data_IF_792416760411
#
_entry.id   IF_792416760411
#
_cell.length_a   1.000
_cell.length_b   1.000
_cell.length_c   1.000
_cell.angle_alpha   90.00
_cell.angle_beta   90.00
_cell.angle_gamma   90.00
#
_symmetry.space_group_name_H-M   'P 1'
#
loop_
_entity.id
_entity.type
_entity.pdbx_description
1 polymer ?
#
# COMPACT_ATOMS: atom_id res chain seq x y z
N UNK A 1 18.46 1.52 -18.20
CA UNK A 1 18.66 2.97 -17.01
C UNK A 1 19.78 2.21 -16.19
N UNK A 2 19.84 2.83 -15.04
CA UNK A 2 20.72 2.20 -13.85
C UNK A 2 20.32 1.33 -12.67
N UNK A 3 20.76 0.73 -12.29
CA UNK A 3 19.78 -0.06 -11.06
C UNK A 3 19.67 1.25 -9.43
N UNK A 4 20.73 2.10 -9.46
CA UNK A 4 20.64 3.08 -8.51
C UNK A 4 19.45 4.38 -9.03
N UNK A 5 19.26 4.42 -10.21
CA UNK A 5 18.12 5.43 -10.78
C UNK A 5 17.35 4.81 -10.55
N UNK A 6 16.93 3.35 -11.26
CA UNK A 6 15.54 2.83 -10.55
C UNK A 6 15.55 2.49 -9.40
N UNK A 7 16.57 2.63 -8.11
CA UNK A 7 16.00 2.86 -6.74
C UNK A 7 15.51 3.95 -6.04
N UNK A 8 16.23 4.93 -6.87
CA UNK A 8 15.57 6.25 -6.10
C UNK A 8 14.88 6.70 -6.81
N UNK A 9 14.04 6.65 -7.92
CA UNK A 9 12.34 6.26 -8.82
C UNK A 9 11.57 5.73 -7.68
N UNK A 10 12.11 4.54 -7.71
CA UNK A 10 11.25 3.68 -6.69
C UNK A 10 11.44 4.45 -5.51
N UNK A 11 11.68 4.93 -4.59
CA UNK A 11 11.30 5.72 -3.54
C UNK A 11 10.81 6.70 -3.50
N UNK A 12 11.36 7.68 -4.64
CA UNK A 12 10.43 9.53 -4.83
C UNK A 12 8.74 8.28 -5.35
N UNK A 13 8.60 7.40 -6.21
CA UNK A 13 7.26 6.60 -6.53
C UNK A 13 6.63 6.67 -5.18
N UNK A 14 7.07 5.75 -3.66
CA UNK A 14 6.61 5.18 -3.06
C UNK A 14 6.19 6.75 -1.87
N UNK A 15 6.92 7.46 -1.99
CA UNK A 15 6.63 8.81 -1.07
C UNK A 15 5.52 9.56 -2.04
N UNK A 16 5.78 9.71 -2.95
CA UNK A 16 4.42 10.36 -3.58
C UNK A 16 3.11 9.76 -3.07
N UNK A 17 3.33 8.26 -3.25
CA UNK A 17 1.89 7.19 -3.35
C UNK A 17 1.26 7.13 -1.82
N UNK A 18 2.24 7.34 -0.81
CA UNK A 18 2.22 7.68 1.05
C UNK A 18 1.25 9.32 0.87
N UNK A 19 1.92 10.01 0.05
CA UNK A 19 1.31 11.29 0.33
C UNK A 19 -0.06 11.45 -0.03
N UNK A 20 -0.39 10.93 -1.84
CA UNK A 20 -1.51 10.82 -2.01
C UNK A 20 -2.64 9.96 -1.25
N UNK A 21 -2.25 9.06 -0.84
CA UNK A 21 -3.10 8.11 -0.22
C UNK A 21 -3.63 7.98 1.23
N UNK A 22 -2.76 9.80 1.88
CA UNK A 22 -2.86 10.20 2.77
C UNK A 22 -3.92 11.46 2.30
N UNK A 23 -3.83 11.92 1.38
CA UNK A 23 -4.88 13.07 0.87
C UNK A 23 -5.87 12.65 1.21
N UNK A 24 -6.10 11.27 0.54
CA UNK A 24 -7.61 10.72 0.25
C UNK A 24 -8.26 10.13 1.52
N UNK A 25 -7.50 9.69 2.67
CA UNK A 25 -7.89 9.26 4.18
C UNK A 25 -7.76 10.69 4.71
N UNK A 26 -7.58 11.65 4.52
CA UNK A 26 -7.81 12.75 4.89
C UNK A 26 -8.82 13.81 4.91
N UNK A 27 -8.83 13.86 3.82
CA UNK A 27 -10.27 14.08 2.83
C UNK A 27 -11.87 13.05 2.89
N UNK A 28 -11.46 11.94 2.95
CA UNK A 28 -12.65 11.02 3.46
C UNK A 28 -12.78 11.50 5.18
N UNK A 29 -12.04 11.60 5.55
CA UNK A 29 -12.12 12.41 7.19
C UNK A 29 -12.84 13.40 7.11
N UNK A 30 -12.77 14.73 6.71
CA UNK A 30 -13.43 15.63 6.49
C UNK A 30 -15.09 15.72 5.72
N UNK A 31 -14.78 14.51 4.65
CA UNK A 31 -16.24 15.11 3.94
C UNK A 31 -17.55 13.90 4.82
N UNK A 32 -16.80 13.22 5.61
CA UNK A 32 -17.54 12.16 6.54
C UNK A 32 -18.05 12.99 7.50
N UNK A 33 -16.91 13.70 8.37
CA UNK A 33 -17.34 15.19 9.69
C UNK A 33 -18.41 15.83 8.78
N UNK A 34 -18.30 16.20 7.94
CA UNK A 34 -19.19 17.27 7.52
C UNK A 34 -20.77 16.89 6.88
N UNK A 35 -20.55 15.15 6.72
CA UNK A 35 -21.91 14.70 6.31
C UNK A 35 -22.49 13.90 7.29
N UNK A 36 -21.48 14.05 8.36
CA UNK A 36 -22.38 14.05 9.79
C UNK A 36 -23.02 15.43 10.95
N UNK A 37 -22.30 16.52 9.84
CA UNK A 37 -22.85 17.87 10.33
C UNK A 37 -23.94 17.56 10.40
N UNK A 38 -24.79 17.60 9.33
CA UNK A 38 -25.80 17.19 8.61
C UNK A 38 -27.20 16.41 9.45
N UNK A 39 -26.59 15.23 10.34
CA UNK A 39 -27.31 14.60 11.12
C UNK A 39 -28.02 15.52 12.38
N UNK A 40 -28.96 15.53 12.57
CA UNK A 40 -30.14 16.17 13.43
C UNK A 40 -29.90 15.51 14.96
N UNK A 41 -29.82 16.56 16.12
CA UNK A 41 -29.92 15.65 17.60
C UNK A 41 -30.96 14.86 18.08
N UNK A 42 -32.30 15.52 17.78
CA UNK A 42 -33.78 15.47 17.58
C UNK A 42 -34.36 14.57 16.70
N UNK A 43 -33.99 14.55 15.22
CA UNK A 43 -34.36 13.39 14.10
C UNK A 43 -33.44 12.53 13.70
N UNK A 44 -32.51 11.62 14.60
CA UNK A 44 -31.78 10.75 14.11
C UNK A 44 -32.40 9.61 13.42
N UNK A 45 -33.38 9.11 14.31
CA UNK A 45 -34.19 7.67 13.08
C UNK A 45 -34.75 8.28 12.06
N UNK A 46 -35.10 9.51 11.99
CA UNK A 46 -35.72 10.20 10.28
C UNK A 46 -34.40 9.98 9.19
N UNK A 47 -33.18 10.45 9.89
CA UNK A 47 -31.87 10.46 8.87
C UNK A 47 -31.48 9.79 8.74
N UNK A 48 -31.18 8.68 9.89
CA UNK A 48 -30.26 7.75 9.53
C UNK A 48 -30.08 6.84 7.82
N UNK A 49 -31.24 6.52 7.88
CA UNK A 49 -31.43 5.80 6.22
C UNK A 49 -31.41 6.18 4.81
N UNK A 50 -30.91 7.88 5.43
CA UNK A 50 -30.34 9.14 4.32
C UNK A 50 -28.58 9.45 4.28
N UNK A 51 -28.49 8.99 5.95
CA UNK A 51 -27.16 9.85 6.06
C UNK A 51 -26.30 7.94 5.56
N UNK A 52 -26.40 7.23 6.29
CA UNK A 52 -25.68 6.09 5.89
C UNK A 52 -25.61 5.60 4.19
N UNK A 53 -27.01 6.05 3.41
CA UNK A 53 -26.47 5.52 1.93
C UNK A 53 -25.48 6.55 1.39
N UNK A 54 -25.39 7.72 1.73
CA UNK A 54 -24.87 8.84 1.19
C UNK A 54 -23.17 8.34 2.14
N UNK A 55 -23.18 7.95 2.89
CA UNK A 55 -21.99 7.52 3.78
C UNK A 55 -21.09 6.33 3.07
N UNK A 56 -22.03 5.33 2.65
CA UNK A 56 -21.33 4.03 1.86
C UNK A 56 -21.13 4.60 0.87
N UNK A 57 -21.47 5.32 -0.37
CA UNK A 57 -21.49 5.65 -1.53
C UNK A 57 -20.25 6.50 -0.85
N UNK A 58 -20.00 7.43 -0.61
CA UNK A 58 -19.13 8.12 -0.18
C UNK A 58 -17.58 7.50 -0.04
N UNK A 59 -17.42 6.30 0.98
CA UNK A 59 -16.42 5.84 1.13
C UNK A 59 -15.62 4.88 0.68
N UNK A 60 -16.65 3.69 -0.26
CA UNK A 60 -16.43 2.63 -1.54
C UNK A 60 -16.32 3.99 -2.89
N UNK A 61 -16.28 5.11 -2.89
CA UNK A 61 -15.67 5.86 -3.66
C UNK A 61 -14.13 6.23 -3.49
N UNK A 62 -14.04 6.65 -2.37
CA UNK A 62 -12.70 6.88 -1.99
C UNK A 62 -12.09 5.54 -1.83
N UNK A 63 -12.45 4.54 -1.28
CA UNK A 63 -11.94 3.46 -1.22
C UNK A 63 -11.46 2.64 -2.81
N UNK A 64 -12.56 2.97 -3.62
CA UNK A 64 -11.75 2.59 -4.64
C UNK A 64 -10.83 3.68 -5.61
N UNK A 65 -10.68 5.11 -5.37
CA UNK A 65 -9.72 5.89 -5.20
C UNK A 65 -8.10 5.01 -5.13
N UNK A 66 -8.64 4.83 -3.80
CA UNK A 66 -7.30 4.15 -2.63
C UNK A 66 -6.54 3.15 -3.47
N UNK A 67 -7.94 2.22 -4.01
CA UNK A 67 -7.36 1.05 -4.42
C UNK A 67 -6.25 1.07 -5.72
N UNK A 68 -6.77 1.97 -6.49
CA UNK A 68 -6.75 2.15 -8.20
C UNK A 68 -5.12 2.70 -8.20
N UNK A 69 -5.54 3.88 -7.21
CA UNK A 69 -3.57 4.40 -6.82
C UNK A 69 -2.95 3.42 -6.22
N UNK A 70 -3.08 2.74 -5.93
CA UNK A 70 -2.19 1.37 -5.21
C UNK A 70 -1.93 0.91 -5.97
N UNK A 71 -2.78 0.14 -7.33
CA UNK A 71 -2.40 -0.83 -8.54
C UNK A 71 -1.55 0.22 -9.13
N UNK A 72 -1.62 1.51 -9.69
CA UNK A 72 -0.48 1.72 -10.65
C UNK A 72 0.67 2.28 -9.92
N UNK A 73 0.30 2.91 -8.59
CA UNK A 73 1.73 2.48 -7.92
C UNK A 73 2.38 0.89 -7.67
N UNK A 74 2.12 -0.35 -7.27
CA UNK A 74 2.23 -1.27 -7.63
C UNK A 74 3.26 -1.56 -9.23
N UNK A 75 2.21 -1.14 -10.15
CA UNK A 75 3.03 -1.69 -11.54
C UNK A 75 3.89 -1.02 -12.06
N UNK A 76 4.33 0.46 -11.85
CA UNK A 76 5.10 1.46 -11.64
C UNK A 76 6.43 0.56 -10.47
N UNK A 77 6.21 0.76 -9.58
CA UNK A 77 7.13 0.40 -8.83
C UNK A 77 7.61 -0.92 -8.97
N UNK A 78 7.26 -2.23 -9.56
CA UNK A 78 7.37 -3.10 -10.05
C UNK A 78 8.64 -3.09 -11.40
N UNK A 79 8.17 -2.16 -12.10
CA UNK A 79 8.47 -2.30 -13.52
C UNK A 79 10.45 -1.72 -12.80
N UNK A 80 10.35 -0.54 -12.38
CA UNK A 80 11.61 0.15 -11.97
C UNK A 80 11.99 -1.02 -11.24
N UNK A 81 11.93 -2.19 -10.18
CA UNK A 81 12.13 -2.89 -9.42
C UNK A 81 13.00 -4.14 -10.06
N UNK A 82 12.15 -4.73 -11.34
CA UNK A 82 11.91 -5.71 -11.88
C UNK A 82 12.31 -5.66 -13.21
N UNK A 83 12.08 -4.84 -14.07
CA UNK A 83 11.98 -5.21 -15.57
C UNK A 83 10.97 -5.20 -16.45
N UNK A 84 9.79 -5.72 -15.36
CA UNK A 84 8.24 -6.67 -16.02
C UNK A 84 7.30 -5.78 -14.94
N UNK A 85 5.77 -5.32 -15.11
CA UNK A 85 4.99 -5.21 -14.75
C UNK A 85 4.00 -6.24 -14.58
N UNK A 86 2.69 -5.46 -14.09
CA UNK A 86 1.79 -6.88 -13.74
C UNK A 86 0.47 -6.08 -14.97
N UNK A 87 -0.64 -6.84 -15.05
CA UNK A 87 -1.69 -6.53 -15.71
C UNK A 87 -2.46 -6.03 -14.41
N UNK A 88 -3.51 -4.90 -15.42
CA UNK A 88 -4.61 -4.43 -14.53
C UNK A 88 -6.06 -5.66 -14.40
N UNK A 89 -6.35 -6.20 -13.84
CA UNK A 89 -7.24 -7.61 -13.47
C UNK A 89 -8.42 -7.57 -13.83
N UNK A 90 -9.10 -6.04 -14.47
CA UNK A 90 -9.64 -5.93 -15.39
C UNK A 90 -10.08 -5.38 -16.81
N UNK A 91 -8.73 -5.24 -17.42
CA UNK A 91 -7.75 -5.17 -18.37
C UNK A 91 -6.58 -5.12 -18.45
N UNK A 92 -5.99 -6.73 -19.34
CA UNK A 92 -4.78 -7.19 -18.95
C UNK A 92 -4.45 -6.88 -20.23
N UNK A 93 -4.77 -6.50 -21.32
CA UNK A 93 -4.06 -5.65 -22.56
C UNK A 93 -3.45 -4.53 -22.01
N UNK A 94 -2.28 -4.34 -23.18
CA UNK A 94 -1.65 -5.18 -23.50
C UNK A 94 -0.32 -5.95 -22.87
N UNK A 95 0.27 -6.83 -24.19
CA UNK A 95 1.18 -7.47 -23.05
C UNK A 95 2.59 -7.31 -22.79
N UNK A 96 2.40 -5.63 -23.35
CA UNK A 96 3.51 -4.59 -23.16
C UNK A 96 3.45 -3.40 -23.03
N UNK A 97 4.10 -2.68 -22.13
CA UNK A 97 3.73 -0.89 -22.04
C UNK A 97 5.28 -0.05 -21.81
N UNK A 98 5.45 0.90 -21.60
CA UNK A 98 6.01 1.86 -21.82
C UNK A 98 5.99 1.79 -20.39
N UNK A 99 7.65 1.93 -19.85
CA UNK A 99 7.78 2.84 -18.64
C UNK A 99 6.92 4.17 -18.18
N UNK A 100 7.41 5.01 -19.87
CA UNK A 100 6.58 6.47 -19.86
C UNK A 100 4.99 6.16 -19.23
N UNK A 101 4.16 4.90 -19.93
CA UNK A 101 2.68 5.14 -19.81
C UNK A 101 2.70 4.76 -18.28
N UNK A 102 3.53 3.48 -17.06
CA UNK A 102 3.27 3.33 -15.99
C UNK A 102 3.51 4.68 -15.33
N UNK A 103 4.45 5.45 -15.70
CA UNK A 103 4.75 6.91 -15.07
C UNK A 103 3.31 8.26 -15.31
N UNK A 104 2.88 7.42 -16.64
CA UNK A 104 1.25 9.08 -16.93
C UNK A 104 0.25 8.21 -16.05
N UNK A 105 0.22 6.43 -15.58
CA UNK A 105 -0.82 6.59 -14.81
C UNK A 105 -0.75 6.58 -13.68
N UNK A 106 0.41 6.66 -12.75
CA UNK A 106 0.63 6.86 -11.38
C UNK A 106 0.45 8.17 -11.21
N UNK A 107 1.61 9.15 -12.44
CA UNK A 107 1.27 10.18 -11.85
C UNK A 107 -0.19 11.09 -12.00
N UNK A 108 -1.23 10.58 -12.38
CA UNK A 108 -2.33 11.21 -12.83
C UNK A 108 -3.51 10.41 -11.33
N UNK A 109 -3.20 9.64 -11.02
CA UNK A 109 -3.65 9.16 -9.54
C UNK A 109 -3.07 10.05 -8.38
N UNK A 110 -1.73 10.02 -8.61
CA UNK A 110 -0.93 10.82 -7.29
C UNK A 110 -0.70 12.05 -6.91
N UNK A 111 -1.22 13.27 -8.21
CA UNK A 111 -1.30 14.31 -8.63
C UNK A 111 0.07 15.12 -7.69
N UNK A 112 1.06 14.73 -6.96
CA UNK A 112 1.99 15.27 -6.16
C UNK A 112 3.19 14.58 -7.04
N UNK A 113 3.20 13.57 -8.34
CA UNK A 113 4.30 12.61 -8.58
C UNK A 113 4.51 13.57 -9.95
N UNK A 114 5.98 14.71 -10.46
CA UNK A 114 5.72 15.00 -11.63
C UNK A 114 7.48 13.71 -12.12
N UNK A 115 6.68 12.67 -13.59
CA UNK A 115 7.49 12.16 -14.19
C UNK A 115 8.93 13.03 -14.65
N UNK A 116 9.99 12.24 -14.57
CA UNK A 116 11.21 12.35 -14.42
C UNK A 116 11.03 13.41 -16.21
N UNK A 117 11.49 14.27 -16.49
CA UNK A 117 11.61 15.07 -18.08
C UNK A 117 12.47 13.94 -18.94
N UNK A 118 11.49 13.33 -19.56
CA UNK A 118 12.37 12.86 -21.39
C UNK A 118 12.99 13.87 -21.52
N UNK A 119 14.22 13.77 -22.28
CA UNK A 119 14.50 14.65 -22.92
C UNK A 119 13.97 14.51 -24.68
N UNK A 120 13.46 15.48 -25.42
CA UNK A 120 12.78 15.23 -26.08
C UNK A 120 13.69 14.88 -28.09
N UNK A 121 13.09 13.91 -28.33
CA UNK A 121 13.44 13.76 -29.38
C UNK A 121 12.14 12.92 -30.59
N UNK A 122 12.22 14.21 -31.67
CA UNK A 122 11.49 13.68 -32.89
C UNK A 122 9.17 13.62 -32.43
N UNK A 123 8.98 14.26 -33.50
CA UNK A 123 7.73 14.40 -34.04
C UNK A 123 6.99 12.92 -34.47
N UNK A 124 5.74 12.53 -34.54
CA UNK A 124 5.38 11.29 -34.98
C UNK A 124 5.66 11.09 -36.56
N UNK A 125 6.04 10.05 -37.12
CA UNK A 125 6.54 9.82 -38.39
C UNK A 125 4.91 9.89 -39.14
N UNK A 126 5.19 10.73 -40.47
CA UNK A 126 4.02 10.49 -41.53
C UNK A 126 3.28 9.40 -42.05
N UNK A 127 2.67 9.10 -43.05
CA UNK A 127 2.15 8.21 -43.42
C UNK A 127 2.50 7.64 -45.26
N UNK A 128 3.74 7.80 -44.91
CA UNK A 128 4.56 7.57 -46.33
C UNK A 128 5.38 6.11 -47.07
N UNK A 129 3.74 5.80 -47.62
CA UNK A 129 4.12 4.81 -48.53
C UNK A 129 4.85 3.22 -48.68
N UNK A 130 4.81 2.65 -49.45
CA UNK A 130 5.17 0.98 -49.60
C UNK A 130 6.56 0.64 -50.65
N UNK A 131 7.05 0.19 -50.19
CA UNK A 131 7.63 -1.32 -51.42
C UNK A 131 8.83 -2.11 -50.59
N UNK A 132 9.41 -3.20 -51.01
CA UNK A 132 8.76 -4.59 -51.68
C UNK A 132 9.79 -5.61 -51.72
N UNK A 133 9.42 -6.72 -51.34
CA UNK A 133 9.98 -7.79 -51.89
C UNK A 133 11.85 -8.66 -51.55
N UNK A 134 12.21 -9.39 -51.49
CA UNK A 134 12.26 -11.27 -51.47
C UNK A 134 13.68 -11.47 -51.36
N UNK A 135 13.71 -12.84 -51.66
CA UNK A 135 13.02 -13.90 -50.78
C UNK A 135 13.38 -15.34 -50.50
N UNK A 136 13.42 -16.15 -49.92
CA UNK A 136 13.99 -18.00 -49.74
C UNK A 136 14.60 -17.47 -48.23
N UNK A 137 15.61 -18.61 -47.51
CA UNK A 137 15.77 -19.91 -48.14
C UNK A 137 16.44 -20.78 -46.52
N UNK A 138 16.13 -21.82 -46.25
CA UNK A 138 15.15 -23.22 -46.10
C UNK A 138 15.15 -24.11 -45.67
N UNK A 139 14.57 -25.23 -45.28
CA UNK A 139 14.44 -26.57 -44.64
C UNK A 139 14.55 -26.52 -42.72
N UNK A 140 14.05 -28.00 -42.40
CA UNK A 140 13.73 -28.50 -41.15
C UNK A 140 14.66 -30.09 -41.09
N UNK A 141 14.50 -30.24 -39.91
CA UNK A 141 14.56 -30.46 -38.49
C UNK A 141 15.60 -31.18 -37.99
N UNK A 142 15.64 -31.65 -36.50
CA UNK A 142 15.96 -32.83 -36.05
C UNK A 142 15.38 -32.79 -34.15
N UNK A 143 15.39 -34.18 -34.59
CA UNK A 143 14.93 -34.70 -33.05
C UNK A 143 16.02 -35.13 -32.45
N UNK A 144 15.82 -35.83 -31.50
CA UNK A 144 15.10 -36.46 -30.68
C UNK A 144 15.42 -37.10 -28.76
N UNK A 145 14.52 -37.57 -28.58
CA UNK A 145 14.88 -38.20 -26.61
C UNK A 145 15.03 -37.72 -25.40
N UNK A 146 14.76 -38.09 -24.26
CA UNK A 146 13.71 -39.11 -23.68
C UNK A 146 13.81 -38.87 -22.06
N UNK A 147 12.79 -39.34 -21.46
CA UNK A 147 12.47 -39.79 -20.89
C UNK A 147 12.88 -38.51 -18.89
N UNK A 148 11.88 -38.75 -18.14
CA UNK A 148 11.77 -39.49 -16.93
C UNK A 148 11.48 -38.48 -15.40
N UNK A 149 10.69 -39.29 -14.65
CA UNK A 149 10.82 -38.82 -13.28
C UNK A 149 11.11 -37.57 -12.62
N UNK A 150 9.44 -37.75 -11.60
CA UNK A 150 9.54 -36.78 -10.71
C UNK A 150 9.53 -38.27 -9.43
N UNK A 151 9.07 -38.13 -8.26
CA UNK A 151 8.91 -37.14 -7.20
C UNK A 151 10.05 -37.07 -5.94
N UNK A 152 9.56 -35.42 -5.37
CA UNK A 152 10.05 -35.05 -4.03
C UNK A 152 10.89 -34.23 -4.12
N UNK A 153 11.35 -33.30 -3.27
CA UNK A 153 11.58 -33.23 -1.58
C UNK A 153 11.40 -31.93 -1.21
N UNK A 154 10.93 -31.35 -0.50
CA UNK A 154 10.67 -30.08 0.36
C UNK A 154 12.19 -29.21 0.64
N UNK A 155 12.29 -28.31 -0.43
CA UNK A 155 13.39 -27.71 -0.33
C UNK A 155 13.19 -25.80 -0.55
N UNK A 156 13.33 -24.95 0.53
CA UNK A 156 13.06 -23.79 0.67
C UNK A 156 14.59 -22.78 -0.39
N UNK A 157 13.60 -22.89 -1.68
CA UNK A 157 14.41 -22.24 -2.72
C UNK A 157 15.20 -21.17 -2.29
N UNK A 158 16.68 -21.33 -2.20
CA UNK A 158 17.76 -19.99 -2.36
C UNK A 158 17.25 -19.57 -3.50
N UNK A 159 16.96 -18.38 -3.76
CA UNK A 159 17.33 -17.25 -4.72
C UNK A 159 18.94 -16.76 -4.44
N UNK A 160 19.82 -17.88 -5.82
CA UNK A 160 21.25 -17.28 -5.75
C UNK A 160 20.90 -15.69 -6.43
N UNK A 161 21.56 -15.25 -5.34
CA UNK A 161 21.94 -13.80 -5.58
C UNK A 161 23.23 -13.48 -5.96
N UNK A 162 23.12 -13.97 -7.69
CA UNK A 162 24.40 -13.80 -8.51
C UNK A 162 23.81 -13.10 -10.02
N UNK A 163 23.69 -12.10 -9.51
CA UNK A 163 23.73 -10.54 -10.29
C UNK A 163 24.03 -9.75 -10.17
N UNK A 164 25.56 -9.39 -9.88
CA UNK A 164 26.64 -8.31 -9.55
C UNK A 164 26.99 -7.58 -10.33
N UNK A 165 26.03 -7.35 -11.75
CA UNK A 165 26.14 -7.07 -12.80
C UNK A 165 25.73 -5.27 -12.47
N UNK A 166 27.02 -4.24 -12.23
CA UNK A 166 26.31 -2.96 -12.85
C UNK A 166 25.81 -3.08 -14.14
N UNK A 167 24.58 -3.39 -14.50
CA UNK A 167 24.25 -3.82 -15.76
C UNK A 167 23.47 -2.23 -15.52
N UNK A 168 23.45 -1.29 -16.59
CA UNK A 168 23.02 -0.51 -17.61
C UNK A 168 22.82 -1.01 -18.69
N UNK A 169 20.71 -0.97 -17.95
CA UNK A 169 19.94 -1.51 -19.46
C UNK A 169 19.69 -0.27 -20.13
N UNK A 170 19.80 -1.00 -21.10
CA UNK A 170 19.35 -0.04 -22.33
C UNK A 170 17.70 0.92 -22.61
N UNK A 171 17.98 1.67 -23.66
CA UNK A 171 16.53 2.50 -23.20
C UNK A 171 15.37 1.76 -24.04
N UNK A 172 15.95 0.87 -24.96
CA UNK A 172 14.90 -0.09 -25.77
C UNK A 172 14.24 -0.94 -24.58
N UNK A 173 14.64 -1.34 -23.86
CA UNK A 173 14.05 -1.94 -22.18
C UNK A 173 13.01 -1.52 -21.72
N UNK A 174 13.00 -0.19 -21.64
CA UNK A 174 11.90 0.55 -21.13
C UNK A 174 10.62 0.93 -22.14
N UNK A 175 11.47 1.05 -23.26
CA UNK A 175 9.79 1.22 -24.42
C UNK A 175 9.01 0.02 -24.54
N UNK A 176 9.75 -1.55 -23.79
CA UNK A 176 8.98 -3.00 -23.77
C UNK A 176 9.03 -3.80 -22.78
N UNK A 177 8.12 -3.04 -21.35
CA UNK A 177 7.89 -3.49 -20.10
C UNK A 177 6.66 -4.86 -20.18
N UNK A 178 6.97 -6.08 -20.18
CA UNK A 178 7.03 -6.96 -20.03
C UNK A 178 5.57 -6.78 -19.19
N UNK A 179 3.94 -7.33 -19.34
CA UNK A 179 2.92 -7.15 -18.32
C UNK A 179 2.39 -8.81 -18.11
N UNK A 180 2.48 -9.09 -16.99
CA UNK A 180 2.28 -10.15 -16.24
C UNK A 180 0.85 -10.54 -15.27
N UNK A 181 0.32 -11.60 -15.87
CA UNK A 181 -1.09 -11.67 -15.22
C UNK A 181 -0.68 -12.26 -13.77
N UNK A 182 -1.59 -11.92 -12.87
CA UNK A 182 -1.16 -12.53 -11.42
C UNK A 182 -2.64 -13.41 -10.93
N UNK A 183 -2.07 -14.71 -11.07
CA UNK A 183 -2.91 -15.93 -10.66
C UNK A 183 -4.24 -15.80 -9.52
N UNK A 184 -5.59 -15.53 -10.31
CA UNK A 184 -6.76 -15.86 -8.95
C UNK A 184 -6.71 -14.19 -8.77
N UNK A 185 -5.68 -12.91 -9.19
CA UNK A 185 -6.20 -11.75 -8.36
C UNK A 185 -7.37 -11.21 -8.45
N UNK A 186 -8.13 -11.11 -9.73
CA UNK A 186 -9.16 -10.48 -10.14
C UNK A 186 -10.33 -10.80 -9.06
N UNK A 187 -10.73 -12.29 -8.75
CA UNK A 187 -11.56 -13.12 -7.80
C UNK A 187 -11.57 -12.45 -6.96
N UNK A 188 -10.01 -12.16 -5.91
CA UNK A 188 -9.88 -12.05 -4.74
C UNK A 188 -10.02 -10.70 -4.42
N UNK A 189 -9.50 -9.42 -5.27
CA UNK A 189 -10.03 -7.87 -4.91
C UNK A 189 -11.84 -7.68 -5.24
N UNK A 190 -12.37 -8.62 -6.25
CA UNK A 190 -14.29 -8.90 -6.05
C UNK A 190 -14.18 -9.25 -4.79
N UNK A 191 -13.72 -10.11 -3.97
CA UNK A 191 -13.88 -10.83 -2.71
C UNK A 191 -13.55 -10.12 -1.78
N UNK A 192 -13.22 -9.34 -2.08
CA UNK A 192 -12.47 -8.17 -0.77
C UNK A 192 -13.63 -6.89 -1.27
N UNK A 193 -13.92 -6.14 -2.07
CA UNK A 193 -14.20 -5.60 -2.58
C UNK A 193 -16.01 -5.74 -1.35
N UNK A 194 -16.43 -7.11 -1.69
CA UNK A 194 -17.66 -7.45 -1.07
C UNK A 194 -17.58 -7.43 -0.03
N UNK A 195 -16.30 -7.53 1.06
CA UNK A 195 -16.25 -7.90 2.38
C UNK A 195 -15.82 -6.42 2.73
N UNK A 196 -15.38 -5.26 1.82
CA UNK A 196 -15.25 -4.15 2.59
C UNK A 196 -16.63 -3.53 3.03
N UNK A 197 -17.59 -3.49 1.71
CA UNK A 197 -18.73 -3.21 2.08
C UNK A 197 -19.99 -3.59 2.85
N UNK A 198 -19.42 -4.57 3.01
CA UNK A 198 -20.30 -5.21 4.24
C UNK A 198 -19.85 -4.87 5.38
N UNK A 199 -18.26 -4.53 5.76
CA UNK A 199 -17.37 -4.68 7.03
C UNK A 199 -18.21 -2.50 7.27
N UNK A 200 -18.21 -1.99 6.45
CA UNK A 200 -18.32 -0.59 6.24
C UNK A 200 -19.64 -0.19 6.51
N UNK A 201 -20.99 -1.19 6.22
CA UNK A 201 -22.28 -1.09 6.40
C UNK A 201 -22.51 -1.49 7.37
N UNK A 202 -21.56 -2.08 8.31
CA UNK A 202 -21.91 -2.74 9.66
C UNK A 202 -21.45 -1.93 10.45
N UNK A 203 -20.26 -1.28 10.27
CA UNK A 203 -19.33 -0.31 10.66
C UNK A 203 -20.28 1.13 11.06
N UNK A 204 -20.65 1.91 9.88
CA UNK A 204 -21.74 2.82 10.04
C UNK A 204 -22.77 2.62 10.87
N UNK A 205 -23.83 1.77 10.74
CA UNK A 205 -24.92 1.41 11.44
C UNK A 205 -24.03 1.13 12.52
N UNK A 206 -23.79 0.80 13.40
CA UNK A 206 -23.13 0.60 14.47
C UNK A 206 -22.29 2.01 15.23
N UNK A 207 -21.67 2.60 14.19
CA UNK A 207 -20.77 4.18 14.91
C UNK A 207 -21.98 5.36 14.20
N UNK A 208 -22.98 5.47 13.39
CA UNK A 208 -23.48 6.28 13.22
C UNK A 208 -24.97 6.76 14.10
N UNK A 209 -25.95 7.09 13.83
CA UNK A 209 -27.13 7.37 14.82
C UNK A 209 -27.10 6.76 16.13
N UNK A 210 -27.18 5.26 16.14
CA UNK A 210 -26.60 4.55 16.85
C UNK A 210 -26.03 4.60 18.11
N UNK A 211 -24.54 5.08 17.63
CA UNK A 211 -24.00 5.08 18.33
C UNK A 211 -24.46 6.61 19.29
N UNK A 212 -24.81 7.55 18.73
CA UNK A 212 -25.59 8.75 18.87
C UNK A 212 -26.57 8.71 20.25
N UNK A 213 -27.16 7.68 19.82
CA UNK A 213 -28.70 7.07 20.69
C UNK A 213 -27.80 6.91 22.04
N UNK A 214 -26.72 5.66 22.06
CA UNK A 214 -26.60 5.17 23.21
C UNK A 214 -25.35 6.20 23.85
N UNK A 215 -25.19 7.26 23.17
CA UNK A 215 -24.12 8.33 24.17
C UNK A 215 -25.34 9.17 24.60
N UNK A 216 -26.62 9.53 24.35
CA UNK A 216 -27.77 10.19 25.13
C UNK A 216 -28.37 9.68 25.84
N UNK A 217 -28.36 8.48 25.76
CA UNK A 217 -29.01 7.67 27.88
C UNK A 217 -28.04 7.99 28.28
N UNK A 218 -26.67 8.90 28.26
CA UNK A 218 -25.89 8.73 29.44
C UNK A 218 -26.56 9.89 30.22
N UNK A 219 -26.55 10.05 31.90
CA UNK A 219 -26.80 10.89 32.66
C UNK A 219 -25.94 12.27 32.85
N UNK A 220 -26.56 13.40 32.44
CA UNK A 220 -25.89 14.10 31.96
C UNK A 220 -25.54 14.55 30.99
N UNK A 221 -25.50 13.59 29.74
CA UNK A 221 -24.54 13.86 28.26
C UNK A 221 -25.28 15.27 27.53
N UNK A 222 -24.19 15.79 27.53
CA UNK A 222 -23.87 17.12 26.27
C UNK A 222 -24.51 16.43 25.00
N UNK A 223 -25.21 17.31 24.58
CA UNK A 223 -26.52 16.37 23.52
C UNK A 223 -25.01 16.45 22.09
N UNK A 224 -24.31 18.15 22.04
CA UNK A 224 -23.35 18.63 21.35
C UNK A 224 -21.83 17.16 21.18
N UNK A 225 -21.35 17.35 22.77
CA UNK A 225 -20.48 16.64 22.88
C UNK A 225 -20.55 15.12 22.16
N UNK A 226 -21.71 14.48 22.75
CA UNK A 226 -22.15 13.55 21.76
C UNK A 226 -22.12 13.31 20.88
N UNK A 227 -22.62 14.13 19.75
CA UNK A 227 -22.52 14.29 18.32
C UNK A 227 -21.20 14.49 17.77
N UNK A 228 -20.41 15.40 18.98
CA UNK A 228 -18.98 15.50 18.32
C UNK A 228 -18.26 14.17 18.30
N UNK A 229 -18.24 13.33 19.30
CA UNK A 229 -17.90 12.12 19.81
C UNK A 229 -17.96 11.12 18.78
N UNK A 230 -19.44 10.83 18.41
CA UNK A 230 -19.74 10.21 17.30
C UNK A 230 -19.40 10.47 15.97
N UNK A 231 -19.56 11.28 15.59
CA UNK A 231 -18.50 12.07 14.27
C UNK A 231 -17.56 11.53 13.95
N UNK A 232 -16.70 11.89 15.26
CA UNK A 232 -15.32 11.77 15.28
C UNK A 232 -14.99 10.26 15.30
N UNK A 233 -15.91 9.13 15.84
CA UNK A 233 -15.58 7.78 15.48
C UNK A 233 -15.70 7.62 14.12
N UNK A 234 -17.20 7.67 13.56
CA UNK A 234 -17.76 7.17 12.10
C UNK A 234 -16.23 8.08 11.58
N UNK A 235 -16.07 8.92 11.41
CA UNK A 235 -14.97 9.91 10.38
C UNK A 235 -13.81 9.03 10.86
N UNK A 236 -13.29 8.73 11.61
CA UNK A 236 -12.12 7.56 11.72
C UNK A 236 -11.87 6.30 10.75
N UNK A 237 -13.29 5.74 11.19
CA UNK A 237 -13.52 4.54 10.85
C UNK A 237 -14.01 4.67 8.98
N UNK A 238 -14.64 5.75 8.93
CA UNK A 238 -14.73 5.93 6.79
C UNK A 238 -13.52 5.88 6.35
N UNK A 239 -12.78 7.07 7.13
CA UNK A 239 -10.97 6.84 6.79
C UNK A 239 -10.10 6.04 6.24
N UNK A 240 -10.10 5.01 7.51
CA UNK A 240 -10.02 3.73 7.85
C UNK A 240 -10.18 2.75 6.78
N UNK A 241 -11.56 2.31 5.91
CA UNK A 241 -11.89 1.50 4.93
C UNK A 241 -11.65 2.12 3.64
N UNK A 242 -11.39 3.70 3.38
CA UNK A 242 -10.99 4.25 2.34
C UNK A 242 -9.77 3.80 2.30
N UNK A 243 -8.87 4.14 3.16
CA UNK A 243 -7.77 3.41 2.95
C UNK A 243 -7.23 2.84 3.02
N UNK A 244 -7.69 1.64 3.01
CA UNK A 244 -7.72 0.12 3.36
C UNK A 244 -8.42 -0.21 1.79
N UNK A 245 -8.55 0.30 0.57
CA UNK A 245 -8.47 -0.28 -0.02
C UNK A 245 -6.62 -0.68 -0.80
N UNK A 246 -5.92 0.72 -0.07
CA UNK A 246 -4.97 0.58 -1.24
C UNK A 246 -3.86 -0.75 -0.23
N UNK A 247 -4.32 -0.46 0.72
CA UNK A 247 -3.22 -1.62 2.05
C UNK A 247 -3.86 -3.07 1.31
N UNK A 248 -5.36 -3.36 0.79
CA UNK A 248 -5.39 -4.56 0.07
C UNK A 248 -5.26 -4.77 -1.01
N UNK A 249 -4.92 -3.64 -1.85
CA UNK A 249 -4.13 -3.69 -3.09
C UNK A 249 -2.89 -4.26 -2.96
N UNK A 250 -2.21 -3.69 -2.44
CA UNK A 250 -0.83 -3.96 -2.16
C UNK A 250 -0.40 -5.45 -1.61
N UNK A 251 -0.96 -5.47 -0.46
CA UNK A 251 -1.14 -6.91 0.03
C UNK A 251 -1.34 -8.37 -1.01
N UNK A 252 -2.56 -8.09 -1.72
CA UNK A 252 -3.27 -9.13 -2.86
C UNK A 252 -2.28 -8.88 -4.14
N UNK A 253 -1.77 -8.19 -4.44
CA UNK A 253 -0.71 -8.36 -5.52
C UNK A 253 0.47 -9.53 -4.71
N UNK A 254 1.05 -8.89 -3.90
CA UNK A 254 2.40 -9.43 -3.34
C UNK A 254 2.46 -10.59 -3.18
N UNK A 255 0.86 -11.32 -2.46
CA UNK A 255 0.95 -12.83 -2.10
C UNK A 255 0.24 -13.79 -3.30
N UNK A 256 0.16 -13.07 -4.61
CA UNK A 256 0.82 -13.22 -5.42
C UNK A 256 1.58 -12.94 -6.50
N UNK A 257 2.40 -12.05 -6.60
CA UNK A 257 3.58 -12.33 -7.60
C UNK A 257 5.08 -12.70 -6.92
N UNK A 258 4.94 -13.54 -7.39
CA UNK A 258 6.47 -14.46 -7.29
C UNK A 258 7.74 -14.00 -6.83
N UNK A 259 7.61 -12.42 -7.94
CA UNK A 259 8.99 -11.67 -7.55
C UNK A 259 9.20 -10.77 -6.48
N UNK A 260 8.14 -10.50 -5.82
CA UNK A 260 7.91 -10.07 -4.28
C UNK A 260 8.62 -10.77 -3.57
N UNK A 261 9.38 -10.02 -3.01
CA UNK A 261 10.17 -10.34 -1.42
C UNK A 261 9.36 -10.60 -0.30
N UNK A 262 7.96 -9.66 -0.08
CA UNK A 262 7.51 -9.68 1.18
C UNK A 262 7.15 -8.36 1.25
N UNK A 263 6.63 -8.01 2.23
CA UNK A 263 6.47 -6.12 2.03
C UNK A 263 6.72 -5.64 3.40
N UNK A 264 7.16 -4.78 3.38
CA UNK A 264 7.39 -4.46 4.67
C UNK A 264 5.94 -3.10 5.61
N UNK A 265 5.71 -2.99 6.94
CA UNK A 265 4.88 -2.09 7.29
C UNK A 265 6.25 -0.82 7.42
N UNK A 266 5.51 0.80 6.97
CA UNK A 266 5.86 1.68 7.30
C UNK A 266 5.22 2.76 8.15
N UNK A 267 5.42 3.57 8.44
CA UNK A 267 5.19 5.05 9.39
C UNK A 267 5.33 6.36 8.73
N UNK A 268 4.16 6.66 8.25
CA UNK A 268 3.66 7.93 7.93
C UNK A 268 5.06 9.24 8.91
N UNK A 269 4.13 8.70 10.24
CA UNK A 269 4.68 9.88 11.06
C UNK A 269 6.08 9.91 11.63
N UNK A 270 7.14 8.53 11.44
CA UNK A 270 8.34 8.38 12.29
C UNK A 270 7.78 7.59 13.53
N UNK A 271 6.43 8.05 14.29
CA UNK A 271 6.00 7.80 15.74
C UNK A 271 4.82 6.69 15.45
N UNK A 272 5.46 5.40 15.17
CA UNK A 272 3.98 4.23 15.07
C UNK A 272 3.52 3.63 16.58
N UNK A 273 1.93 3.74 16.54
CA UNK A 273 1.76 3.03 17.50
C UNK A 273 2.67 1.80 17.90
N UNK A 274 2.25 1.27 19.04
CA UNK A 274 3.24 0.54 19.69
C UNK A 274 2.66 -1.16 18.90
N UNK A 275 1.88 -1.39 18.37
CA UNK A 275 1.47 -2.14 17.62
C UNK A 275 2.14 -2.39 16.00
N UNK A 276 1.45 -1.41 15.47
CA UNK A 276 2.53 -0.75 14.08
C UNK A 276 3.79 -1.08 14.26
N UNK A 277 4.78 -0.48 15.39
CA UNK A 277 5.71 -0.72 15.05
C UNK A 277 6.74 -2.08 15.43
N UNK A 278 5.53 -3.52 16.03
CA UNK A 278 6.35 -4.43 15.42
C UNK A 278 5.61 -5.05 14.66
N UNK A 279 4.52 -4.46 13.24
CA UNK A 279 4.82 -4.77 12.05
C UNK A 279 5.45 -4.16 11.11
N UNK A 280 6.23 -3.02 12.28
CA UNK A 280 7.56 -2.35 10.79
C UNK A 280 8.72 -3.11 11.80
N UNK A 281 8.68 -3.92 12.69
CA UNK A 281 10.13 -4.70 12.87
C UNK A 281 9.94 -5.91 12.77
N UNK A 282 9.43 -6.54 11.57
CA UNK A 282 9.32 -7.65 10.88
C UNK A 282 10.09 -7.58 9.52
N UNK A 283 10.78 -6.89 8.91
CA UNK A 283 11.23 -6.67 8.02
C UNK A 283 10.67 -7.45 7.10
N UNK A 284 10.99 -7.99 5.78
CA UNK A 284 10.09 -8.11 4.12
C UNK A 284 9.95 -9.57 4.29
N UNK A 285 9.01 -10.09 5.71
CA UNK A 285 8.74 -11.10 5.84
C UNK A 285 7.39 -11.74 5.34
N UNK A 286 7.03 -11.23 4.90
CA UNK A 286 4.99 -11.49 4.65
C UNK A 286 4.47 -12.05 2.87
N UNK A 287 5.65 -13.31 2.94
CA UNK A 287 4.80 -13.98 1.68
C UNK A 287 3.86 -14.97 1.97
N UNK A 288 3.62 -15.55 2.97
CA UNK A 288 2.60 -16.68 3.64
C UNK A 288 1.53 -16.07 4.46
N UNK A 289 0.41 -16.95 4.27
CA UNK A 289 -0.49 -16.62 5.06
C UNK A 289 -0.20 -17.75 6.30
N UNK A 290 0.95 -18.01 6.87
CA UNK A 290 1.28 -19.06 7.61
C UNK A 290 2.30 -17.43 8.84
N UNK A 291 3.15 -16.94 7.62
CA UNK A 291 3.93 -16.15 8.09
C UNK A 291 3.05 -14.66 8.71
N UNK A 292 2.05 -14.52 7.89
CA UNK A 292 0.82 -13.43 8.53
C UNK A 292 0.24 -14.06 9.53
N UNK A 293 0.13 -15.16 10.70
CA UNK A 293 -0.90 -15.76 11.47
C UNK A 293 -0.97 -14.99 12.72
N UNK A 294 -0.94 -14.08 12.63
CA UNK A 294 -1.64 -13.01 13.50
C UNK A 294 -3.44 -12.88 12.72
N UNK A 295 -4.46 -13.44 12.63
CA UNK A 295 -5.30 -13.53 12.14
C UNK A 295 -6.13 -11.74 12.31
N UNK A 296 -5.77 -11.04 13.76
CA UNK A 296 -6.21 -9.95 14.36
C UNK A 296 -5.27 -9.03 13.45
N UNK A 297 -3.76 -9.31 13.28
CA UNK A 297 -2.54 -8.46 13.35
C UNK A 297 -2.55 -7.61 12.80
N UNK A 298 -2.78 -7.81 11.45
CA UNK A 298 -2.56 -7.26 9.93
C UNK A 298 -3.70 -6.24 9.60
N UNK A 299 -4.69 -6.42 10.81
CA UNK A 299 -5.94 -5.54 10.76
C UNK A 299 -5.42 -3.50 10.85
N UNK A 300 -5.96 -3.12 10.35
CA UNK A 300 -5.39 -1.72 10.47
C UNK A 300 -6.62 -1.24 11.47
N UNK A 301 -6.11 -0.36 12.61
CA UNK A 301 -6.99 0.28 13.12
C UNK A 301 -7.51 1.63 13.06
N UNK A 302 -8.92 2.31 13.33
CA UNK A 302 -9.12 3.55 13.59
C UNK A 302 -8.06 4.45 13.54
N UNK A 303 -7.72 5.80 12.40
CA UNK A 303 -6.30 6.97 12.93
C UNK A 303 -5.14 5.87 12.86
N UNK A 304 -5.08 4.55 12.14
CA UNK A 304 -3.93 4.34 12.06
C UNK A 304 -3.27 4.97 10.60
N UNK A 305 -1.72 5.58 10.98
CA UNK A 305 -1.29 5.95 9.63
C UNK A 305 -0.11 5.33 9.17
N UNK A 306 -0.25 4.42 9.05
CA UNK A 306 0.73 2.97 8.47
C UNK A 306 0.27 2.84 7.47
N UNK A 307 0.99 1.97 6.26
CA UNK A 307 0.64 1.11 4.86
C UNK A 307 1.92 0.45 4.55
N UNK A 308 1.87 -0.56 3.74
CA UNK A 308 2.16 -1.63 2.97
C UNK A 308 3.32 -1.16 2.16
N UNK A 309 4.44 -1.25 2.15
CA UNK A 309 5.41 -1.11 0.87
C UNK A 309 6.09 -2.13 0.32
N UNK A 310 5.58 -2.77 -0.72
CA UNK A 310 6.26 -3.64 -1.71
C UNK A 310 7.83 -3.44 -1.24
N UNK A 311 8.59 -4.90 -1.17
CA UNK A 311 10.11 -5.40 -1.41
C UNK A 311 10.28 -6.25 -2.94
N UNK A 312 10.74 -6.37 -3.52
CA UNK A 312 11.25 -7.15 -4.27
C UNK A 312 12.41 -8.13 -4.03
N UNK A 313 13.59 -7.05 -3.98
CA UNK A 313 15.28 -7.36 -3.84
C UNK A 313 15.53 -7.03 -2.31
N UNK A 314 16.59 -7.77 -1.81
CA UNK A 314 17.04 -7.43 -0.66
C UNK A 314 17.70 -5.58 -0.93
N UNK A 315 18.58 -5.33 -1.90
CA UNK A 315 19.14 -4.39 -1.44
C UNK A 315 18.17 -2.91 -1.76
N UNK A 316 16.66 -3.11 -2.13
CA UNK A 316 15.86 -2.33 -1.80
C UNK A 316 15.59 -2.19 -0.58
N UNK A 317 15.66 -2.76 0.13
CA UNK A 317 15.51 -3.36 1.71
C UNK A 317 16.73 -2.31 2.63
N UNK A 318 18.04 -2.63 2.06
CA UNK A 318 18.89 -2.38 2.74
C UNK A 318 19.28 -0.79 2.28
N UNK A 319 18.90 -0.37 1.17
CA UNK A 319 20.04 1.04 0.65
C UNK A 319 18.66 2.07 0.79
N UNK A 320 17.10 1.63 0.70
CA UNK A 320 16.28 2.58 0.88
C UNK A 320 16.22 3.79 1.99
N UNK A 321 16.11 4.83 2.63
CA UNK A 321 16.21 5.05 3.81
C UNK A 321 14.25 5.04 3.91
N UNK A 322 13.53 4.92 3.57
CA UNK A 322 11.66 4.98 3.85
C UNK A 322 12.09 3.64 4.66
N UNK A 323 12.88 2.71 4.74
CA UNK A 323 13.11 1.39 4.81
C UNK A 323 13.86 1.65 6.34
N UNK A 324 14.75 2.89 6.95
CA UNK A 324 15.39 2.53 7.80
C UNK A 324 14.58 2.17 9.47
N UNK A 325 13.47 2.61 9.52
CA UNK A 325 12.79 2.79 10.69
C UNK A 325 12.62 0.94 10.64
N UNK A 326 12.25 0.60 10.10
CA UNK A 326 12.14 -1.17 9.77
C UNK A 326 13.19 -1.95 10.15
N UNK A 327 14.75 -1.34 9.78
CA UNK A 327 15.79 -1.83 10.14
C UNK A 327 16.17 -1.55 11.45
N UNK A 328 15.82 -0.39 11.93
CA UNK A 328 16.24 -0.16 13.29
C UNK A 328 15.07 -0.72 14.24
N UNK A 329 13.91 -1.02 14.00
CA UNK A 329 13.32 -1.65 14.60
C UNK A 329 13.82 -3.37 14.53
N UNK A 330 14.12 -3.82 13.19
CA UNK A 330 14.07 -5.19 13.57
C UNK A 330 15.06 -5.63 14.42
N UNK A 331 16.39 -4.80 14.23
CA UNK A 331 17.49 -5.55 15.32
C UNK A 331 16.67 -4.78 16.73
N UNK A 332 16.32 -3.78 17.00
CA UNK A 332 15.91 -3.57 18.59
C UNK A 332 14.95 -5.36 18.68
N UNK A 333 13.69 -5.75 18.67
CA UNK A 333 12.97 -6.29 18.63
C UNK A 333 13.44 -7.84 19.37
N UNK A 334 14.35 -8.24 19.32
CA UNK A 334 15.14 -9.22 19.54
C UNK A 334 15.52 -8.91 21.15
N UNK A 335 16.53 -7.89 21.05
CA UNK A 335 17.12 -6.97 22.67
C UNK A 335 15.90 -6.85 23.56
N UNK A 336 14.92 -6.14 23.30
CA UNK A 336 13.48 -5.44 23.81
C UNK A 336 12.89 -6.58 24.12
N UNK A 337 12.89 -7.75 23.36
CA UNK A 337 11.94 -8.82 23.93
C UNK A 337 12.71 -9.62 24.27
N UNK A 338 13.84 -10.21 24.43
CA UNK A 338 14.51 -11.27 25.48
C UNK A 338 13.74 -11.75 26.27
N UNK A 339 13.77 -12.89 26.74
CA UNK A 339 12.92 -13.58 27.46
C UNK A 339 11.65 -13.76 27.36
N UNK A 340 10.78 -13.14 26.81
CA UNK A 340 9.51 -12.60 26.65
C UNK A 340 8.56 -13.53 24.97
N UNK A 341 7.64 -13.93 25.26
CA UNK A 341 6.93 -13.99 23.97
C UNK A 341 5.61 -13.90 23.77
N UNK A 342 4.89 -14.31 22.60
CA UNK A 342 3.68 -13.90 22.21
C UNK A 342 3.11 -12.22 22.79
N UNK A 343 2.15 -12.75 23.54
CA UNK A 343 1.43 -11.32 23.87
C UNK A 343 2.06 -10.18 24.83
N UNK A 344 3.26 -11.47 25.79
CA UNK A 344 4.13 -10.86 26.74
C UNK A 344 5.06 -9.42 25.63
N UNK A 345 5.54 -10.48 24.83
CA UNK A 345 6.83 -9.69 24.11
C UNK A 345 6.62 -8.28 23.56
N UNK A 346 5.22 -8.43 22.84
CA UNK A 346 4.74 -7.48 22.25
C UNK A 346 4.27 -6.51 23.54
N UNK A 347 3.90 -6.51 24.70
CA UNK A 347 3.61 -6.05 25.81
C UNK A 347 4.81 -5.00 25.98
N UNK A 348 5.57 -6.01 26.16
CA UNK A 348 7.32 -5.43 26.27
C UNK A 348 7.63 -3.95 25.54
N UNK A 349 7.35 -4.24 24.18
CA UNK A 349 7.83 -3.85 22.69
C UNK A 349 6.88 -2.28 23.29
N UNK A 350 5.48 -2.73 23.32
CA UNK A 350 4.15 -1.63 23.82
C UNK A 350 4.96 -0.87 24.41
N UNK A 351 5.36 -1.24 25.50
CA UNK A 351 6.23 -0.29 27.16
C UNK A 351 7.32 0.46 26.37
N UNK A 352 8.43 -0.58 26.23
CA UNK A 352 9.55 0.59 24.68
C UNK A 352 9.15 1.69 24.17
N UNK A 353 8.16 1.02 23.09
CA UNK A 353 8.11 2.39 22.60
C UNK A 353 7.39 3.91 22.95
N UNK A 354 6.84 3.49 23.56
CA UNK A 354 6.30 4.26 24.29
C UNK A 354 6.64 5.06 25.68
N UNK A 355 7.86 4.59 26.08
CA UNK A 355 8.78 5.45 26.40
C UNK A 355 10.03 6.16 25.33
N UNK A 356 10.36 5.55 24.50
CA UNK A 356 10.89 6.41 23.28
C UNK A 356 10.17 7.64 22.92
N UNK A 357 9.30 7.21 22.30
CA UNK A 357 8.19 8.32 22.14
C UNK A 357 7.65 9.30 22.88
N UNK A 358 8.19 9.08 24.35
CA UNK A 358 7.84 10.30 25.10
C UNK A 358 9.07 11.11 25.63
N UNK A 359 10.54 10.62 26.02
CA UNK A 359 11.91 10.69 25.56
C UNK A 359 11.70 11.87 24.48
N UNK A 360 11.60 11.13 23.32
CA UNK A 360 12.20 12.28 22.45
C UNK A 360 11.00 13.54 21.71
N UNK A 361 9.62 13.34 22.53
CA UNK A 361 8.59 14.26 22.80
C UNK A 361 8.85 15.32 23.92
N UNK A 362 9.76 15.01 24.81
CA UNK A 362 10.44 15.78 25.82
C UNK A 362 11.46 16.80 25.28
N UNK A 363 12.66 15.86 24.79
CA UNK A 363 13.92 16.75 24.22
C UNK A 363 13.52 17.58 22.87
N UNK A 364 12.04 17.13 22.17
CA UNK A 364 11.93 18.52 20.64
C UNK A 364 10.96 19.84 21.66
N UNK A 365 10.55 19.71 23.06
CA UNK A 365 9.85 20.15 23.53
C UNK A 365 11.36 21.58 24.51
N UNK A 366 11.93 20.65 24.66
CA UNK A 366 13.02 21.64 25.57
C UNK A 366 14.27 22.30 24.53
N UNK A 367 14.22 21.71 23.15
CA UNK A 367 15.21 22.53 22.21
C UNK A 367 14.07 23.81 21.29
N UNK A 368 12.84 23.51 21.16
CA UNK A 368 12.06 24.73 21.09
C UNK A 368 11.99 25.44 22.18
N UNK A 369 12.09 25.16 23.25
CA UNK A 369 11.96 26.50 24.72
C UNK A 369 13.40 26.87 24.55
N UNK A 370 14.32 26.39 24.23
CA UNK A 370 15.72 27.08 24.24
C UNK A 370 16.07 28.08 23.14
N UNK A 371 15.25 28.07 22.07
CA UNK A 371 15.95 28.76 20.72
C UNK A 371 15.02 30.25 20.96
N UNK A 372 16.12 31.13 21.25
CA UNK A 372 15.74 32.54 21.64
C UNK A 372 14.94 33.42 20.77
N UNK A 373 14.06 34.07 20.99
CA UNK A 373 13.09 34.72 20.36
C UNK A 373 14.02 35.58 19.37
N UNK A 374 14.22 35.96 17.88
CA UNK A 374 14.99 36.55 17.11
C UNK A 374 13.82 37.62 15.97
#
# INVERSE_FOLDING_TARGET
MTRKTRQAETDEVSAAFHVALTQIGAQTTAEALALWADVPVDQRAATAGGWLRKAITLVMSRRRQSRDLARAYYRLARALQTGTTVADPYHPEPTYVTLADLRREFAALAGTYEPPSDSPSDPPPDAGEKNSRSAGTDETPTEDDDQGQAPGDDSAAVIDDQDQGDGQDSEDDWERVLVEELNGLREEEDRIERQAEEELRIVLEALGPANLDRRMTVEDADPDEAKRQAGSQQAAAASRIAMNGARSTNWTHMTRDRRALGYVRLSRTGTPCGWCAMLISRGPVYKSRESATFADGDKYHDNCHCYAMPIWNRDQYQSSELTALSRQYESLWPEVTKGHTGKDAVSVWRRFIRKQQRAAAQEARQSTSTAPEA
#
